data_IF_373991921809
#
_entry.id   IF_373991921809
#
_cell.length_a   1.000
_cell.length_b   1.000
_cell.length_c   1.000
_cell.angle_alpha   90.00
_cell.angle_beta   90.00
_cell.angle_gamma   90.00
#
_symmetry.space_group_name_H-M   'P 1'
#
loop_
_entity.id
_entity.type
_entity.pdbx_description
1 polymer ?
#
# COMPACT_ATOMS: atom_id res chain seq x y z
N UNK A 1 -15.28 18.44 64.46
CA UNK A 1 -15.95 17.03 63.24
C UNK A 1 -15.51 18.00 62.09
N UNK A 2 -14.50 17.32 61.37
CA UNK A 2 -13.73 17.41 59.94
C UNK A 2 -15.16 18.03 58.91
N UNK A 3 -15.20 18.64 58.68
CA UNK A 3 -15.92 18.95 57.02
C UNK A 3 -15.52 18.11 56.23
N UNK A 4 -16.16 17.31 55.18
CA UNK A 4 -15.42 16.85 54.27
C UNK A 4 -15.57 17.80 53.29
N UNK A 5 -15.08 18.88 52.60
CA UNK A 5 -15.45 19.28 51.38
C UNK A 5 -15.23 18.57 50.14
N UNK A 6 -16.20 18.73 49.86
CA UNK A 6 -16.28 17.74 48.33
C UNK A 6 -15.99 18.89 47.44
N UNK A 7 -14.73 18.56 47.08
CA UNK A 7 -14.45 19.40 46.13
C UNK A 7 -15.46 19.34 44.58
N UNK A 8 -15.85 20.52 44.17
CA UNK A 8 -16.75 20.32 43.02
C UNK A 8 -15.71 20.49 42.05
N UNK A 9 -15.20 19.07 41.51
CA UNK A 9 -14.64 19.05 39.86
C UNK A 9 -16.09 19.43 38.97
N UNK A 10 -15.81 21.06 38.64
CA UNK A 10 -16.55 21.22 37.14
C UNK A 10 -16.47 20.23 36.30
N UNK A 11 -17.44 19.95 35.44
CA UNK A 11 -17.56 19.05 34.51
C UNK A 11 -16.51 19.35 33.03
N UNK A 12 -15.79 18.76 32.37
CA UNK A 12 -15.20 19.36 31.79
C UNK A 12 -15.37 18.76 30.18
N UNK A 13 -16.10 19.26 29.15
CA UNK A 13 -16.21 18.88 27.98
C UNK A 13 -15.44 19.28 26.35
N UNK A 14 -15.41 18.19 25.47
CA UNK A 14 -14.52 18.19 24.79
C UNK A 14 -15.32 17.91 23.62
N UNK A 15 -15.75 19.10 22.69
CA UNK A 15 -16.41 18.78 21.48
C UNK A 15 -15.95 19.37 19.88
N UNK A 16 -15.55 18.26 19.24
CA UNK A 16 -15.07 18.86 18.09
C UNK A 16 -15.65 19.44 17.03
N UNK A 17 -15.24 20.25 16.27
CA UNK A 17 -15.47 21.36 15.25
C UNK A 17 -14.50 20.68 14.16
N UNK A 18 -15.56 20.37 13.19
CA UNK A 18 -14.76 20.05 12.22
C UNK A 18 -13.94 21.52 11.46
N UNK A 19 -12.40 21.10 10.89
CA UNK A 19 -11.86 22.34 10.37
C UNK A 19 -11.34 21.48 8.83
N UNK A 20 -12.27 22.10 7.88
CA UNK A 20 -12.29 21.91 6.56
C UNK A 20 -11.17 23.36 6.25
N UNK A 21 -10.26 22.97 6.75
CA UNK A 21 -8.63 23.81 6.26
C UNK A 21 -8.09 23.21 5.33
N UNK A 22 -8.90 22.94 3.85
CA UNK A 22 -8.07 22.53 2.68
C UNK A 22 -7.21 23.55 2.68
N UNK A 23 -5.66 23.17 2.60
CA UNK A 23 -5.01 23.74 1.97
C UNK A 23 -5.44 24.85 0.92
N UNK A 24 -5.12 25.63 1.10
CA UNK A 24 -5.89 26.82 -0.41
C UNK A 24 -4.95 26.68 -1.74
N UNK A 25 -5.31 25.43 -2.13
CA UNK A 25 -4.25 24.72 -3.00
C UNK A 25 -4.71 26.10 -4.85
N UNK A 26 -4.14 26.42 -5.39
CA UNK A 26 -4.29 27.15 -5.96
C UNK A 26 -5.10 26.97 -7.40
N UNK A 27 -6.14 27.04 -8.25
CA UNK A 27 -6.75 27.03 -9.62
C UNK A 27 -5.75 25.72 -9.38
N UNK A 28 -6.68 24.95 -10.22
CA UNK A 28 -5.12 23.93 -10.78
C UNK A 28 -5.92 23.76 -12.35
N UNK A 29 -4.58 23.13 -13.02
CA UNK A 29 -5.45 23.30 -14.87
C UNK A 29 -4.69 22.31 -15.69
N UNK A 30 -5.38 21.11 -16.05
CA UNK A 30 -4.86 20.05 -16.80
C UNK A 30 -4.78 20.71 -18.17
N UNK A 31 -3.69 21.53 -18.48
CA UNK A 31 -3.30 21.21 -20.05
C UNK A 31 -3.05 20.23 -20.52
N UNK A 32 -4.04 20.17 -22.30
CA UNK A 32 -4.22 19.04 -23.26
C UNK A 32 -3.16 17.57 -23.10
N UNK A 33 -4.15 16.45 -22.92
CA UNK A 33 -3.26 15.40 -23.44
C UNK A 33 -3.03 14.96 -24.26
N UNK A 34 -1.69 15.44 -24.75
CA UNK A 34 -0.31 15.16 -25.49
C UNK A 34 0.12 13.76 -25.48
N UNK A 35 0.51 13.33 -25.96
CA UNK A 35 1.32 11.66 -25.91
C UNK A 35 1.91 10.83 -24.78
N UNK A 36 1.41 9.92 -24.61
CA UNK A 36 1.93 9.40 -23.26
C UNK A 36 2.74 9.75 -22.93
N UNK A 37 3.04 10.34 -21.71
CA UNK A 37 4.52 10.53 -21.07
C UNK A 37 5.50 9.59 -21.37
N UNK A 38 6.81 10.13 -21.07
CA UNK A 38 7.83 8.75 -21.56
C UNK A 38 8.13 7.75 -20.22
N UNK A 39 7.02 7.81 -19.44
CA UNK A 39 6.38 6.98 -18.22
C UNK A 39 5.34 6.23 -18.00
N UNK A 40 5.04 6.10 -19.48
CA UNK A 40 3.97 5.46 -19.49
C UNK A 40 4.39 3.66 -19.73
N UNK A 41 4.15 2.66 -18.41
CA UNK A 41 3.79 1.40 -18.97
C UNK A 41 2.68 0.98 -18.78
N UNK A 42 2.56 -0.47 -19.45
CA UNK A 42 1.09 -1.03 -19.63
C UNK A 42 1.34 -2.04 -18.50
N UNK A 43 0.37 -2.19 -17.79
CA UNK A 43 -0.25 -2.85 -16.98
C UNK A 43 -1.19 -3.98 -16.85
N UNK A 44 -1.08 -5.23 -16.24
CA UNK A 44 -2.71 -6.20 -16.57
C UNK A 44 -2.92 -6.57 -15.34
N UNK A 45 -4.03 -6.55 -15.17
CA UNK A 45 -5.21 -6.70 -14.04
C UNK A 45 -5.16 -8.08 -13.93
N UNK A 46 -5.44 -8.74 -12.56
CA UNK A 46 -6.09 -10.18 -12.68
C UNK A 46 -7.36 -10.84 -13.54
N UNK A 47 -8.57 -9.59 -13.98
CA UNK A 47 -9.64 -10.44 -14.78
C UNK A 47 -9.18 -10.05 -16.21
N UNK A 48 -7.76 -9.92 -16.52
CA UNK A 48 -7.35 -9.24 -17.84
C UNK A 48 -7.12 -7.91 -18.24
N UNK A 49 -8.38 -6.98 -17.63
CA UNK A 49 -7.91 -6.09 -18.53
C UNK A 49 -6.75 -5.30 -18.53
N UNK A 50 -6.53 -4.04 -18.99
CA UNK A 50 -4.96 -3.49 -19.24
C UNK A 50 -5.26 -2.13 -19.05
N UNK A 51 -4.22 -1.33 -18.24
CA UNK A 51 -4.10 -0.12 -18.55
C UNK A 51 -2.67 0.61 -18.81
N UNK A 52 -2.56 2.03 -18.98
CA UNK A 52 -1.48 2.52 -19.69
C UNK A 52 -1.58 3.30 -18.32
N UNK A 53 -0.41 3.58 -17.63
CA UNK A 53 -0.12 3.88 -16.22
C UNK A 53 0.38 5.70 -16.93
N UNK A 54 0.40 6.80 -16.30
CA UNK A 54 0.60 8.41 -15.95
C UNK A 54 0.78 8.85 -14.61
N UNK A 55 1.61 9.64 -14.90
CA UNK A 55 1.69 10.50 -13.73
C UNK A 55 1.22 12.06 -13.92
N UNK A 56 0.06 12.42 -13.70
CA UNK A 56 -0.56 13.37 -14.12
C UNK A 56 -0.23 14.52 -13.62
N UNK A 57 0.16 15.72 -14.94
CA UNK A 57 0.81 16.80 -13.87
C UNK A 57 -0.62 17.91 -13.95
N UNK A 58 -1.06 18.68 -13.29
CA UNK A 58 -1.82 19.92 -12.78
C UNK A 58 -0.67 20.73 -12.76
N UNK A 59 -1.10 22.35 -14.08
CA UNK A 59 -0.46 23.32 -13.54
C UNK A 59 -0.82 23.80 -12.01
N UNK A 60 -0.02 24.48 -11.24
CA UNK A 60 1.32 25.25 -11.55
C UNK A 60 2.41 23.77 -10.82
N UNK A 61 2.28 22.72 -11.48
CA UNK A 61 3.47 21.31 -11.08
C UNK A 61 2.78 20.45 -10.33
N UNK A 62 1.39 20.54 -10.14
CA UNK A 62 1.17 19.37 -8.86
C UNK A 62 1.13 18.13 -9.71
N UNK A 63 1.48 16.96 -9.03
CA UNK A 63 1.64 15.22 -9.38
C UNK A 63 0.59 15.07 -9.31
N UNK A 64 -0.23 14.08 -9.55
CA UNK A 64 -1.45 13.43 -9.48
C UNK A 64 -1.60 12.00 -10.10
N UNK A 65 -1.95 10.88 -9.66
CA UNK A 65 -2.32 9.91 -9.85
C UNK A 65 -4.33 10.15 -9.98
N UNK A 66 -5.10 9.19 -11.52
CA UNK A 66 -6.34 8.80 -11.37
C UNK A 66 -6.81 8.54 -10.69
N UNK A 67 -7.75 8.66 -9.79
CA UNK A 67 -8.76 7.73 -8.76
C UNK A 67 -9.76 6.82 -9.52
N UNK A 68 -10.07 6.78 -10.50
CA UNK A 68 -11.01 6.38 -11.45
C UNK A 68 -10.66 5.83 -12.76
N UNK A 69 -10.38 4.58 -12.58
CA UNK A 69 -10.02 3.63 -13.83
C UNK A 69 -10.59 3.91 -15.01
N UNK A 70 -11.90 4.49 -14.98
CA UNK A 70 -13.18 4.20 -16.20
C UNK A 70 -12.84 6.35 -16.54
N UNK A 71 -12.56 6.89 -15.53
CA UNK A 71 -12.01 8.04 -15.66
C UNK A 71 -11.23 8.53 -16.66
N UNK A 72 -11.66 9.72 -18.10
CA UNK A 72 -11.43 10.08 -19.11
C UNK A 72 -10.33 11.15 -18.57
N UNK A 73 -9.63 11.34 -19.25
CA UNK A 73 -8.27 12.64 -19.49
C UNK A 73 -8.95 13.50 -20.58
N UNK A 74 -8.78 14.92 -20.08
CA UNK A 74 -9.26 15.45 -20.76
C UNK A 74 -8.59 15.93 -22.26
N UNK A 75 -9.28 16.45 -23.01
CA UNK A 75 -8.89 16.88 -24.29
C UNK A 75 -8.78 18.42 -24.94
N UNK A 76 -8.67 19.12 -23.57
CA UNK A 76 -8.88 20.26 -23.52
C UNK A 76 -8.57 21.32 -22.38
N UNK A 77 -7.55 22.05 -21.68
CA UNK A 77 -7.47 22.93 -20.83
C UNK A 77 -8.81 22.58 -19.80
N UNK A 78 -8.54 22.38 -18.86
CA UNK A 78 -9.82 21.74 -17.94
C UNK A 78 -9.40 22.30 -16.72
N UNK A 79 -9.72 22.77 -15.71
CA UNK A 79 -9.65 23.61 -14.42
C UNK A 79 -10.31 22.33 -13.31
N UNK A 80 -9.68 22.38 -12.00
CA UNK A 80 -9.57 20.85 -11.11
C UNK A 80 -9.47 22.17 -9.71
N UNK A 81 -10.99 21.35 -9.21
CA UNK A 81 -10.72 22.32 -7.75
C UNK A 81 -10.29 21.44 -6.60
N UNK A 82 -9.22 22.03 -6.08
CA UNK A 82 -8.80 21.00 -4.83
C UNK A 82 -10.26 20.72 -4.18
N UNK A 83 -9.96 19.34 -2.90
CA UNK A 83 -10.93 19.37 -2.27
C UNK A 83 -10.72 18.30 -1.56
N UNK A 84 -11.54 17.71 -0.50
CA UNK A 84 -11.01 16.25 0.81
C UNK A 84 -11.54 15.33 -0.40
N UNK A 85 -11.43 14.09 0.54
CA UNK A 85 -11.57 12.59 0.21
C UNK A 85 -13.03 12.69 0.10
N UNK A 86 -13.59 13.74 0.96
CA UNK A 86 -15.24 13.15 0.72
C UNK A 86 -16.06 14.02 -0.72
N UNK A 87 -14.77 15.36 -1.46
CA UNK A 87 -15.54 15.21 -2.40
C UNK A 87 -15.63 14.75 -3.40
N UNK A 88 -15.03 13.57 -3.68
CA UNK A 88 -14.74 12.74 -5.10
C UNK A 88 -16.07 11.66 -4.92
N UNK A 89 -17.31 12.20 -5.57
CA UNK A 89 -18.73 11.48 -6.05
C UNK A 89 -18.63 9.92 -5.53
N UNK A 90 -18.03 9.35 -6.39
CA UNK A 90 -17.85 7.80 -6.77
C UNK A 90 -17.42 7.01 -5.50
N UNK A 91 -16.43 7.76 -4.76
CA UNK A 91 -15.13 7.42 -3.76
C UNK A 91 -16.42 7.47 -2.55
N UNK A 92 -17.54 8.43 -2.17
CA UNK A 92 -17.95 8.63 -1.42
C UNK A 92 -18.65 7.08 -0.45
N UNK A 93 -18.98 6.43 -1.37
CA UNK A 93 -19.69 4.68 -1.09
C UNK A 93 -18.38 3.91 -0.70
N UNK A 94 -16.86 4.00 -0.52
CA UNK A 94 -16.17 3.33 -1.04
C UNK A 94 -14.93 4.15 0.16
N UNK A 95 -14.83 3.90 1.34
CA UNK A 95 -14.10 4.53 2.01
C UNK A 95 -12.45 3.69 2.18
N UNK A 96 -11.54 4.66 1.65
CA UNK A 96 -10.26 4.43 1.83
C UNK A 96 -9.41 4.73 1.91
N UNK A 97 -9.18 6.42 2.64
CA UNK A 97 -8.63 7.46 2.54
C UNK A 97 -7.48 7.63 3.22
N UNK A 98 -7.45 6.64 4.48
CA UNK A 98 -6.32 6.22 5.19
C UNK A 98 -4.91 5.77 3.92
N UNK A 99 -5.67 4.65 3.34
CA UNK A 99 -5.03 3.10 2.37
C UNK A 99 -4.30 4.18 1.25
N UNK A 100 -5.24 4.96 0.99
CA UNK A 100 -4.44 6.15 0.04
C UNK A 100 -3.61 7.00 0.59
N UNK A 101 -3.55 7.68 1.41
CA UNK A 101 -2.92 8.65 2.32
C UNK A 101 -1.49 7.93 2.21
N UNK A 102 -1.51 6.58 2.63
CA UNK A 102 -0.26 5.88 2.90
C UNK A 102 0.56 5.93 1.67
N UNK A 103 -0.80 5.31 0.36
CA UNK A 103 0.45 5.22 -0.54
C UNK A 103 0.84 5.97 -1.62
N UNK A 104 0.34 7.34 -1.86
CA UNK A 104 1.13 8.84 -1.66
C UNK A 104 2.04 9.42 -0.95
N UNK A 105 2.39 8.89 0.16
CA UNK A 105 2.96 9.32 1.35
C UNK A 105 4.35 8.44 1.16
N UNK A 106 3.92 6.96 0.65
CA UNK A 106 5.22 6.06 0.08
C UNK A 106 5.40 5.51 -0.85
N UNK A 107 5.03 6.64 -1.95
CA UNK A 107 5.36 6.35 -3.57
C UNK A 107 5.97 7.29 -4.22
N UNK A 108 6.24 7.12 -5.24
CA UNK A 108 6.23 8.22 -6.38
C UNK A 108 6.16 9.08 -7.30
N UNK A 109 5.91 10.68 -6.86
CA UNK A 109 7.18 11.52 -6.57
C UNK A 109 7.49 11.78 -5.28
N UNK A 110 6.56 11.50 -3.96
CA UNK A 110 6.77 12.04 -2.65
C UNK A 110 8.22 11.53 -2.07
N UNK A 111 8.37 10.00 -2.27
CA UNK A 111 9.60 9.32 -2.50
C UNK A 111 10.40 8.98 -4.03
N UNK A 112 11.23 9.66 -4.01
CA UNK A 112 12.56 9.54 -5.07
C UNK A 112 12.66 8.18 -5.05
N UNK A 113 13.02 7.10 -6.17
CA UNK A 113 12.72 6.07 -6.75
C UNK A 113 14.38 4.75 -6.15
N UNK A 114 15.32 5.92 -5.24
CA UNK A 114 16.39 5.40 -4.60
C UNK A 114 15.91 4.75 -3.15
N UNK A 115 15.26 5.89 -3.01
CA UNK A 115 14.65 5.42 -1.49
C UNK A 115 13.33 4.82 -1.48
N UNK A 116 12.78 4.51 -2.30
CA UNK A 116 11.63 3.57 -2.43
C UNK A 116 12.20 2.88 -2.52
N UNK A 117 13.40 2.26 -3.33
CA UNK A 117 13.96 1.00 -3.46
C UNK A 117 14.72 0.49 -2.02
N UNK A 118 15.35 1.34 -1.51
CA UNK A 118 15.76 1.23 -0.16
C UNK A 118 14.24 0.39 0.91
N UNK A 119 13.18 1.59 0.59
CA UNK A 119 12.54 0.61 1.26
C UNK A 119 11.86 -0.57 1.04
N UNK A 120 11.53 -0.86 -0.17
CA UNK A 120 11.39 -2.25 -0.36
C UNK A 120 12.39 -3.43 -0.35
N UNK A 121 13.49 -3.14 -0.03
CA UNK A 121 14.46 -4.05 0.20
C UNK A 121 14.78 -4.08 1.32
N UNK A 122 14.59 -3.10 2.73
CA UNK A 122 14.42 -3.01 4.32
C UNK A 122 13.16 -4.30 4.26
N UNK A 123 11.51 -4.25 3.60
CA UNK A 123 10.70 -5.23 4.24
C UNK A 123 10.83 -6.34 3.11
N UNK A 124 11.94 -6.66 2.63
CA UNK A 124 12.51 -8.00 2.32
C UNK A 124 12.04 -8.38 1.12
N UNK A 125 11.39 -7.30 0.07
CA UNK A 125 10.90 -7.87 -1.13
C UNK A 125 12.15 -7.94 -1.97
N UNK A 126 12.65 -8.79 -2.76
CA UNK A 126 13.53 -8.66 -3.86
C UNK A 126 13.52 -7.79 -5.50
N UNK A 127 14.11 -6.24 -5.32
CA UNK A 127 13.93 -5.63 -6.23
C UNK A 127 15.54 -6.17 -7.13
N UNK A 128 16.09 -7.03 -6.98
CA UNK A 128 17.74 -7.05 -7.12
C UNK A 128 18.57 -5.89 -6.65
N UNK A 129 19.48 -5.81 -7.40
CA UNK A 129 20.64 -4.43 -7.25
C UNK A 129 20.01 -3.41 -7.70
N UNK A 130 19.46 -3.35 -9.25
CA UNK A 130 19.00 -1.67 -9.15
C UNK A 130 18.43 -1.28 -8.78
N UNK A 131 17.78 0.35 -8.73
CA UNK A 131 17.02 1.13 -8.54
C UNK A 131 15.52 0.93 -9.13
N UNK A 132 14.55 0.97 -8.89
CA UNK A 132 13.05 1.19 -9.77
C UNK A 132 13.69 2.34 -10.93
N UNK A 133 12.78 2.49 -11.77
CA UNK A 133 12.83 3.63 -12.86
C UNK A 133 11.56 4.18 -12.87
N UNK A 134 11.04 5.37 -13.50
CA UNK A 134 10.29 6.04 -12.76
C UNK A 134 8.80 5.47 -12.98
N UNK A 135 8.89 5.00 -14.47
CA UNK A 135 8.23 4.67 -15.03
C UNK A 135 7.39 3.13 -14.34
N UNK A 136 8.42 2.60 -13.43
CA UNK A 136 7.96 1.58 -12.78
C UNK A 136 7.05 1.96 -11.72
N UNK A 137 7.75 3.19 -11.34
CA UNK A 137 7.21 3.73 -10.01
C UNK A 137 5.84 4.09 -10.19
N UNK A 138 5.71 4.74 -10.82
CA UNK A 138 4.21 5.53 -11.29
C UNK A 138 3.02 4.36 -11.80
N UNK A 139 3.78 3.23 -12.59
CA UNK A 139 2.48 2.04 -12.33
C UNK A 139 2.16 1.16 -11.39
N UNK A 140 3.18 0.81 -10.76
CA UNK A 140 2.90 0.21 -9.12
C UNK A 140 2.22 0.95 -8.53
N UNK A 141 2.27 2.51 -7.91
CA UNK A 141 1.39 3.51 -7.57
C UNK A 141 -0.02 3.34 -8.23
N UNK A 142 -0.19 3.64 -9.28
CA UNK A 142 -0.89 3.94 -10.13
C UNK A 142 -1.89 2.24 -10.22
N UNK A 143 -1.42 1.38 -10.12
CA UNK A 143 -2.03 0.46 -9.56
C UNK A 143 -2.62 0.13 -8.60
N UNK A 144 -1.51 0.45 -7.52
CA UNK A 144 -2.28 0.39 -6.09
C UNK A 144 -3.21 1.41 -5.77
N UNK A 145 -3.46 2.30 -5.94
CA UNK A 145 -4.29 3.19 -6.34
C UNK A 145 -6.08 2.92 -6.52
N UNK A 146 -5.86 2.30 -7.87
CA UNK A 146 -6.86 1.31 -8.31
C UNK A 146 -7.03 -0.10 -8.14
N UNK A 147 -6.45 -0.77 -7.21
CA UNK A 147 -6.69 -1.89 -6.04
C UNK A 147 -7.99 -1.39 -5.22
N UNK A 148 -7.93 -0.43 -4.67
CA UNK A 148 -8.67 0.21 -3.63
C UNK A 148 -9.81 1.11 -3.96
N UNK A 149 -9.24 1.94 -5.06
CA UNK A 149 -10.75 2.52 -5.68
C UNK A 149 -11.74 2.11 -6.55
N UNK A 150 -11.15 1.47 -7.30
CA UNK A 150 -11.83 0.25 -8.54
C UNK A 150 -11.80 -0.73 -8.27
N UNK A 151 -11.24 -1.85 -7.06
CA UNK A 151 -11.38 -3.39 -6.94
C UNK A 151 -10.48 -3.99 -8.03
N UNK A 152 -9.34 -2.90 -8.42
CA UNK A 152 -9.06 -3.87 -9.45
C UNK A 152 -6.87 -4.64 -8.98
N UNK A 153 -7.41 -5.79 -8.85
CA UNK A 153 -5.52 -5.86 -8.57
C UNK A 153 -5.21 -6.36 -9.91
N UNK A 154 -4.14 -6.20 -9.61
CA UNK A 154 -3.03 -6.38 -10.47
C UNK A 154 -2.26 -7.97 -10.71
N UNK A 155 -2.24 -8.21 -12.21
CA UNK A 155 -1.79 -9.69 -11.76
C UNK A 155 -0.32 -9.93 -11.98
N UNK A 156 -0.10 -10.46 -10.33
CA UNK A 156 1.02 -10.69 -9.39
C UNK A 156 1.48 -12.03 -9.58
N UNK A 157 0.70 -13.05 -10.78
CA UNK A 157 0.73 -14.38 -10.26
C UNK A 157 1.93 -14.44 -10.69
N UNK A 158 3.15 -15.53 -10.20
CA UNK A 158 4.22 -16.37 -10.57
C UNK A 158 4.09 -16.84 -11.56
N UNK A 159 4.33 -16.94 -13.27
CA UNK A 159 3.78 -17.85 -13.82
C UNK A 159 4.91 -19.06 -13.79
N UNK A 160 6.05 -19.21 -13.17
CA UNK A 160 6.93 -19.94 -12.89
C UNK A 160 5.97 -20.91 -11.53
N UNK A 161 5.04 -20.94 -10.73
CA UNK A 161 4.61 -21.80 -9.75
C UNK A 161 3.22 -22.26 -10.60
N UNK A 162 3.55 -23.95 -10.63
CA UNK A 162 2.29 -24.32 -10.93
C UNK A 162 0.80 -24.00 -10.16
N UNK A 163 0.00 -24.24 -10.71
CA UNK A 163 -1.46 -24.13 -10.46
C UNK A 163 -1.84 -25.21 -9.45
N UNK A 164 -1.88 -26.37 -9.51
CA UNK A 164 -1.55 -27.87 -9.29
C UNK A 164 -0.37 -28.97 -9.16
N UNK A 165 -0.18 -29.42 -8.23
CA UNK A 165 0.89 -30.24 -7.86
C UNK A 165 -0.01 -31.68 -7.48
N UNK A 166 0.43 -32.86 -8.44
CA UNK A 166 -0.08 -34.40 -8.22
C UNK A 166 0.95 -35.00 -8.05
N UNK A 167 0.95 -36.24 -7.15
CA UNK A 167 1.52 -37.69 -6.83
C UNK A 167 1.40 -38.53 -7.88
N UNK A 168 2.07 -39.36 -8.69
CA UNK A 168 2.17 -40.34 -9.99
C UNK A 168 2.76 -41.41 -9.02
N UNK A 169 2.27 -42.64 -9.83
CA UNK A 169 3.19 -43.96 -9.72
C UNK A 169 4.77 -43.39 -9.95
N UNK A 170 5.04 -42.86 -11.03
CA UNK A 170 6.24 -42.71 -11.61
C UNK A 170 6.95 -41.40 -11.31
N UNK A 171 6.22 -40.38 -10.14
CA UNK A 171 7.22 -39.24 -9.75
C UNK A 171 5.37 -37.88 -9.56
N UNK A 172 6.12 -36.73 -10.09
CA UNK A 172 5.67 -35.60 -9.80
C UNK A 172 4.78 -35.09 -11.10
N UNK A 173 3.17 -34.61 -11.27
CA UNK A 173 3.01 -34.23 -12.29
C UNK A 173 2.37 -32.50 -11.86
N UNK A 174 3.06 -31.45 -12.71
CA UNK A 174 2.68 -30.04 -12.49
C UNK A 174 1.79 -29.47 -13.54
N UNK A 175 0.87 -28.36 -13.28
CA UNK A 175 0.28 -27.59 -14.04
C UNK A 175 0.27 -26.53 -13.90
N UNK A 176 0.35 -25.61 -15.25
CA UNK A 176 0.77 -24.19 -14.91
C UNK A 176 -0.46 -23.44 -15.38
N UNK A 177 -0.37 -22.36 -15.15
CA UNK A 177 -1.36 -21.48 -15.36
C UNK A 177 -0.61 -20.72 -16.97
N UNK A 178 -1.65 -20.87 -18.03
CA UNK A 178 -0.96 -20.94 -19.24
C UNK A 178 -0.15 -21.53 -19.85
N UNK A 179 1.14 -21.30 -20.49
CA UNK A 179 2.08 -21.87 -21.42
C UNK A 179 3.57 -21.66 -20.81
N UNK A 180 4.17 -21.70 -19.79
CA UNK A 180 5.37 -21.60 -19.41
C UNK A 180 6.48 -21.59 -20.22
N UNK A 181 7.45 -21.15 -20.95
CA UNK A 181 8.41 -21.89 -21.20
C UNK A 181 9.85 -21.91 -19.65
N UNK A 182 10.25 -23.45 -19.50
CA UNK A 182 10.51 -23.44 -18.47
C UNK A 182 12.06 -23.67 -18.56
N UNK A 183 13.21 -22.56 -18.44
CA UNK A 183 14.72 -22.58 -18.13
C UNK A 183 15.13 -23.90 -16.99
N UNK A 184 14.46 -24.46 -16.09
CA UNK A 184 15.31 -25.26 -15.39
C UNK A 184 14.29 -25.60 -14.39
N UNK A 185 14.78 -26.57 -13.81
CA UNK A 185 14.32 -26.40 -11.76
C UNK A 185 15.38 -27.10 -11.17
N UNK A 186 14.47 -27.01 -9.71
CA UNK A 186 15.36 -27.28 -8.55
C UNK A 186 14.46 -28.68 -7.43
N UNK A 187 15.06 -29.25 -7.33
CA UNK A 187 14.09 -30.16 -6.94
C UNK A 187 14.80 -30.76 -4.79
N UNK A 188 14.24 -31.15 -3.98
CA UNK A 188 14.90 -31.59 -3.15
C UNK A 188 14.50 -33.01 -3.25
N UNK A 189 15.26 -34.01 -2.75
CA UNK A 189 15.36 -35.51 -3.03
C UNK A 189 15.61 -35.71 -1.85
N UNK A 190 15.19 -37.18 -1.01
CA UNK A 190 16.34 -38.05 -0.67
C UNK A 190 15.26 -39.32 -0.91
N UNK A 191 16.60 -40.18 -1.00
CA UNK A 191 16.46 -41.50 -1.98
C UNK A 191 17.87 -42.56 -1.06
N UNK A 192 16.93 -43.67 -0.71
CA UNK A 192 18.27 -45.05 -0.02
C UNK A 192 19.09 -45.72 -1.51
N UNK A 193 18.64 -45.32 -2.42
CA UNK A 193 19.21 -45.80 -4.07
C UNK A 193 19.57 -44.10 -4.88
N UNK A 194 20.79 -44.77 -5.81
CA UNK A 194 20.83 -44.16 -7.05
C UNK A 194 19.46 -43.96 -7.83
N UNK A 195 19.25 -42.92 -7.88
CA UNK A 195 18.20 -42.37 -8.64
C UNK A 195 17.76 -41.63 -10.45
N UNK A 196 17.26 -41.71 -11.30
CA UNK A 196 17.27 -40.69 -12.24
C UNK A 196 16.11 -39.91 -12.59
N UNK A 197 16.62 -38.49 -12.73
CA UNK A 197 14.97 -37.71 -12.65
C UNK A 197 14.96 -37.32 -13.96
N UNK A 198 13.78 -37.34 -14.98
CA UNK A 198 13.41 -37.17 -16.12
C UNK A 198 12.01 -35.60 -16.33
N UNK A 199 12.51 -34.76 -17.48
CA UNK A 199 11.53 -33.97 -16.83
C UNK A 199 10.70 -34.52 -18.59
N UNK A 200 9.22 -34.31 -18.72
CA UNK A 200 8.51 -34.48 -19.42
C UNK A 200 7.59 -32.90 -19.43
N UNK A 201 6.62 -32.68 -21.03
CA UNK A 201 6.05 -32.00 -21.24
C UNK A 201 5.07 -32.71 -21.94
N UNK A 202 3.71 -31.89 -22.12
CA UNK A 202 2.27 -32.34 -22.36
C UNK A 202 1.31 -30.94 -22.82
N UNK A 203 0.73 -30.97 -23.71
CA UNK A 203 -0.19 -29.94 -24.42
C UNK A 203 -1.54 -30.14 -23.60
N UNK A 204 -1.75 -31.50 -23.48
CA UNK A 204 -2.74 -32.15 -22.58
C UNK A 204 -3.05 -33.01 -21.17
N UNK A 205 -1.64 -33.23 -20.96
CA UNK A 205 -1.65 -34.02 -19.52
C UNK A 205 -1.75 -35.57 -19.62
N UNK A 206 -2.05 -35.77 -21.12
CA UNK A 206 -2.06 -37.44 -21.40
C UNK A 206 -1.11 -37.84 -22.17
N UNK A 207 -0.54 -37.05 -23.21
CA UNK A 207 0.46 -37.33 -24.14
C UNK A 207 1.89 -36.70 -23.28
N UNK A 208 3.05 -37.37 -23.27
CA UNK A 208 4.14 -36.89 -22.37
C UNK A 208 5.28 -37.19 -23.77
N UNK A 209 6.21 -35.96 -23.47
CA UNK A 209 7.30 -36.08 -24.13
C UNK A 209 8.83 -35.76 -23.65
N UNK A 210 9.63 -36.38 -24.00
CA UNK A 210 10.44 -35.86 -23.12
C UNK A 210 11.29 -34.61 -23.34
N UNK A 211 12.01 -34.03 -22.26
CA UNK A 211 12.33 -32.47 -22.23
C UNK A 211 14.14 -32.77 -22.52
N UNK A 212 14.28 -32.91 -23.93
CA UNK A 212 15.98 -33.10 -24.09
C UNK A 212 16.56 -32.44 -22.93
N UNK A 213 17.75 -33.16 -22.25
CA UNK A 213 18.85 -33.03 -21.81
C UNK A 213 18.65 -32.38 -20.39
N UNK A 214 17.33 -32.81 -20.16
CA UNK A 214 16.73 -32.76 -18.75
C UNK A 214 17.17 -33.84 -18.15
N UNK A 215 17.45 -34.85 -17.84
CA UNK A 215 18.07 -36.13 -17.16
C UNK A 215 18.80 -35.45 -16.28
N UNK A 216 18.81 -35.83 -14.92
CA UNK A 216 19.35 -35.67 -13.96
C UNK A 216 19.75 -37.26 -12.80
N UNK A 217 20.85 -37.56 -12.73
CA UNK A 217 21.30 -38.74 -12.32
C UNK A 217 21.56 -38.19 -11.06
N UNK A 218 21.52 -38.98 -9.82
CA UNK A 218 21.70 -38.57 -8.78
C UNK A 218 22.35 -39.81 -7.50
N UNK A 219 23.32 -39.83 -6.82
CA UNK A 219 23.56 -40.99 -5.83
C UNK A 219 22.35 -40.82 -4.66
N UNK A 220 22.42 -42.34 -3.68
CA UNK A 220 21.86 -41.91 -2.27
C UNK A 220 22.10 -40.95 -1.50
N UNK A 221 20.95 -40.41 -0.85
CA UNK A 221 21.47 -39.92 -0.15
C UNK A 221 20.01 -38.30 -0.07
N UNK A 222 20.02 -37.20 1.05
CA UNK A 222 19.54 -36.23 0.43
C UNK A 222 20.47 -34.86 0.08
N UNK A 223 19.10 -33.96 -0.51
CA UNK A 223 19.84 -33.05 -0.93
C UNK A 223 19.39 -32.32 -2.22
N UNK A 224 19.31 -31.10 -2.29
CA UNK A 224 18.72 -29.51 -2.90
C UNK A 224 19.79 -30.28 -4.38
N UNK A 225 19.28 -30.16 -5.89
CA UNK A 225 19.67 -30.84 -6.64
C UNK A 225 19.30 -29.36 -7.57
N UNK A 226 20.34 -28.93 -8.67
CA UNK A 226 19.62 -27.94 -9.76
C UNK A 226 19.83 -28.78 -10.92
N UNK A 227 18.93 -28.34 -11.93
CA UNK A 227 19.03 -29.07 -13.16
C UNK A 227 18.63 -27.70 -14.28
N UNK A 228 19.44 -27.42 -15.36
CA UNK A 228 19.13 -26.29 -15.68
C UNK A 228 18.73 -27.01 -17.31
N UNK A 229 17.78 -26.23 -18.31
CA UNK A 229 17.71 -27.28 -19.89
C UNK A 229 18.21 -26.30 -20.74
N UNK A 230 18.09 -26.71 -21.89
CA UNK A 230 18.82 -26.17 -22.69
C UNK A 230 17.65 -25.25 -23.57
N UNK A 231 18.15 -24.27 -24.36
CA UNK A 231 17.33 -23.18 -24.82
C UNK A 231 16.32 -23.80 -26.31
N UNK A 232 15.68 -23.66 -26.08
CA UNK A 232 13.84 -24.04 -26.96
C UNK A 232 13.73 -25.37 -26.26
N UNK A 233 14.09 -26.08 -25.46
CA UNK A 233 13.69 -27.34 -25.50
C UNK A 233 12.62 -27.80 -24.64
N UNK A 234 12.10 -26.63 -24.31
CA UNK A 234 10.42 -26.62 -23.80
C UNK A 234 9.30 -25.71 -24.26
N UNK A 235 9.64 -25.29 -25.74
CA UNK A 235 9.24 -25.07 -26.91
C UNK A 235 8.29 -25.39 -27.40
N UNK A 236 6.93 -25.26 -27.39
CA UNK A 236 5.31 -25.78 -27.78
C UNK A 236 5.60 -24.88 -29.52
N UNK A 237 5.68 -24.07 -29.49
CA UNK A 237 5.17 -22.74 -30.49
C UNK A 237 6.44 -21.71 -30.46
N UNK A 238 7.12 -21.30 -31.49
CA UNK A 238 7.68 -19.74 -31.72
C UNK A 238 7.16 -18.77 -32.88
N UNK A 239 6.69 -17.75 -32.69
CA UNK A 239 5.98 -16.83 -33.65
C UNK A 239 7.13 -15.93 -33.86
N UNK A 240 7.38 -15.61 -35.25
CA UNK A 240 8.57 -14.02 -34.62
C UNK A 240 8.05 -13.10 -34.54
N UNK A 241 9.16 -12.30 -33.58
CA UNK A 241 8.38 -10.96 -32.92
C UNK A 241 7.87 -11.36 -31.61
N UNK A 242 7.65 -12.25 -31.00
CA UNK A 242 6.43 -12.64 -29.93
C UNK A 242 7.46 -13.48 -29.26
N UNK A 243 7.90 -13.92 -27.61
CA UNK A 243 8.48 -14.76 -26.98
C UNK A 243 7.60 -16.20 -26.73
N UNK A 244 8.30 -17.16 -27.11
CA UNK A 244 7.80 -18.62 -27.57
C UNK A 244 6.87 -19.19 -26.05
N UNK A 245 6.25 -19.73 -26.65
CA UNK A 245 5.49 -20.43 -25.98
C UNK A 245 5.93 -21.97 -24.98
N UNK A 246 5.65 -22.19 -23.77
CA UNK A 246 6.08 -23.50 -23.97
C UNK A 246 4.54 -24.75 -23.34
N UNK A 247 4.42 -25.43 -22.03
CA UNK A 247 3.50 -26.16 -22.70
C UNK A 247 3.19 -25.61 -21.41
N UNK A 248 1.83 -26.33 -21.06
CA UNK A 248 0.82 -26.17 -19.35
C UNK A 248 0.99 -27.05 -18.66
N UNK A 249 1.54 -28.51 -18.92
CA UNK A 249 1.88 -29.53 -18.14
C UNK A 249 3.20 -30.33 -18.31
N UNK A 250 3.57 -30.48 -17.46
CA UNK A 250 5.20 -31.03 -16.99
C UNK A 250 4.99 -31.68 -15.71
N UNK A 251 5.85 -33.07 -15.97
CA UNK A 251 5.99 -34.42 -15.49
C UNK A 251 7.11 -34.22 -14.92
N UNK A 252 7.85 -34.51 -13.53
CA UNK A 252 9.40 -35.35 -13.44
C UNK A 252 8.80 -36.62 -13.02
N UNK A 253 9.68 -37.41 -13.65
CA UNK A 253 9.59 -38.73 -13.76
C UNK A 253 10.93 -38.84 -12.59
N UNK A 254 10.35 -40.21 -12.00
CA UNK A 254 11.85 -40.90 -11.28
C UNK A 254 11.65 -42.31 -11.66
N UNK A 255 13.04 -42.18 -12.07
CA UNK A 255 13.13 -43.85 -12.37
C UNK A 255 14.74 -44.09 -11.48
N UNK A 256 13.91 -45.20 -11.06
CA UNK A 256 15.06 -45.73 -9.44
C UNK A 256 14.68 -47.39 -9.73
N UNK A 257 15.83 -48.28 -9.10
CA UNK A 257 15.58 -49.48 -8.98
C UNK A 257 14.15 -49.78 -8.31
N UNK A 258 13.77 -51.38 -8.80
CA UNK A 258 12.31 -51.70 -7.59
C UNK A 258 12.93 -52.01 -6.18
N UNK A 259 11.97 -50.99 -5.49
CA UNK A 259 11.82 -51.06 -3.88
C UNK A 259 12.95 -50.14 -3.62
N UNK A 260 13.45 -49.05 -4.58
CA UNK A 260 14.29 -48.27 -3.65
C UNK A 260 12.73 -46.91 -3.33
N UNK A 261 13.47 -46.44 -1.84
CA UNK A 261 12.36 -45.56 -1.24
C UNK A 261 12.87 -44.18 -2.00
N UNK A 262 12.17 -43.32 -2.72
CA UNK A 262 12.39 -42.10 -3.20
C UNK A 262 11.37 -40.69 -2.75
N UNK A 263 11.68 -39.97 -2.06
CA UNK A 263 11.01 -38.64 -1.38
C UNK A 263 11.22 -37.38 -2.77
N UNK A 264 10.49 -37.22 -2.92
CA UNK A 264 10.25 -35.86 -3.71
C UNK A 264 9.53 -34.78 -2.65
N UNK A 265 10.58 -34.01 -2.42
CA UNK A 265 10.52 -32.64 -1.62
C UNK A 265 9.98 -31.46 -2.80
N UNK A 266 10.32 -30.19 -2.59
CA UNK A 266 10.00 -29.04 -2.91
C UNK A 266 10.59 -28.85 -4.39
N UNK A 267 9.54 -28.42 -5.33
CA UNK A 267 10.26 -28.83 -6.60
C UNK A 267 9.93 -27.36 -7.26
N UNK A 268 11.17 -26.23 -7.44
CA UNK A 268 10.76 -25.18 -7.93
C UNK A 268 11.12 -24.91 -9.43
N UNK A 269 10.56 -24.11 -10.28
CA UNK A 269 11.47 -23.53 -12.07
C UNK A 269 11.44 -22.22 -12.02
N UNK A 270 12.11 -22.34 -13.09
CA UNK A 270 12.53 -20.86 -13.83
C UNK A 270 12.47 -20.73 -14.73
N UNK A 271 12.10 -19.86 -15.40
CA UNK A 271 11.36 -19.25 -16.84
C UNK A 271 12.73 -19.07 -17.66
N UNK A 272 12.74 -19.68 -19.03
CA UNK A 272 13.54 -19.38 -20.12
C UNK A 272 12.59 -18.25 -20.88
N UNK A 273 13.25 -16.97 -21.35
CA UNK A 273 12.70 -15.92 -21.83
C UNK A 273 11.73 -15.41 -22.06
N UNK A 274 10.48 -15.78 -20.94
CA UNK A 274 9.27 -15.56 -20.21
C UNK A 274 9.96 -14.81 -18.83
N UNK A 275 8.91 -13.25 -18.48
CA UNK A 275 9.33 -12.92 -17.29
C UNK A 275 8.24 -13.21 -16.47
N UNK A 276 8.55 -13.91 -14.98
CA UNK A 276 7.84 -14.21 -14.20
C UNK A 276 6.99 -13.61 -13.91
N UNK A 277 6.61 -12.67 -14.35
CA UNK A 277 5.15 -12.12 -13.98
C UNK A 277 4.68 -11.74 -15.10
N UNK A 278 2.86 -11.22 -15.41
CA UNK A 278 2.27 -10.82 -16.52
C UNK A 278 3.01 -8.97 -16.34
N UNK A 279 2.96 -8.70 -15.42
CA UNK A 279 3.65 -7.14 -15.34
C UNK A 279 5.24 -7.16 -15.33
N UNK A 280 5.95 -6.15 -15.32
CA UNK A 280 7.44 -6.23 -14.83
C UNK A 280 7.44 -6.36 -13.40
N UNK A 281 8.64 -7.09 -13.23
CA UNK A 281 8.68 -7.68 -11.80
C UNK A 281 8.86 -6.54 -10.74
N UNK A 282 9.89 -5.68 -10.95
CA UNK A 282 9.74 -4.54 -10.08
C UNK A 282 8.42 -3.69 -10.32
N UNK A 283 7.55 -3.68 -10.93
CA UNK A 283 6.15 -3.23 -10.52
C UNK A 283 5.39 -4.09 -9.73
N UNK A 284 5.57 -5.00 -10.09
CA UNK A 284 5.19 -6.06 -8.90
C UNK A 284 5.18 -6.38 -7.45
N UNK A 285 6.57 -5.87 -7.54
CA UNK A 285 7.30 -5.90 -6.21
C UNK A 285 6.73 -4.63 -5.44
N UNK A 286 6.67 -3.77 -5.72
CA UNK A 286 6.23 -2.37 -5.27
C UNK A 286 4.97 -2.26 -5.00
N UNK A 287 4.03 -2.85 -6.25
CA UNK A 287 2.32 -2.77 -5.72
C UNK A 287 2.17 -3.58 -4.55
N UNK A 288 2.88 -4.78 -4.01
CA UNK A 288 3.09 -5.52 -3.47
C UNK A 288 3.36 -5.14 -2.07
N UNK A 289 4.35 -3.76 -2.10
CA UNK A 289 4.81 -3.41 -0.83
C UNK A 289 3.66 -2.52 -0.74
N UNK A 290 2.82 -1.83 -1.59
CA UNK A 290 2.16 -0.34 -1.26
C UNK A 290 0.60 -0.85 -0.92
N UNK A 291 0.71 -2.10 -1.43
CA UNK A 291 -0.63 -2.98 -1.08
C UNK A 291 -1.04 -3.34 0.55
N UNK A 292 0.46 -3.48 0.86
CA UNK A 292 0.70 -4.21 2.42
C UNK A 292 0.84 -3.37 3.18
N UNK A 293 1.22 -2.10 2.92
CA UNK A 293 1.42 -1.40 3.52
C UNK A 293 0.00 -0.36 3.75
N UNK A 294 -0.40 0.24 2.89
CA UNK A 294 -1.78 0.63 3.11
C UNK A 294 -2.60 -0.24 3.86
N UNK A 295 -2.99 -1.67 3.60
CA UNK A 295 -3.87 -2.53 4.15
C UNK A 295 -3.23 -2.19 6.17
N UNK A 296 -2.35 -2.44 6.22
CA UNK A 296 -1.70 -1.84 7.45
C UNK A 296 -2.20 -0.53 8.04
N UNK A 297 -1.75 0.29 7.31
CA UNK A 297 -2.12 1.47 7.78
C UNK A 297 -3.85 1.80 8.01
N UNK A 298 -4.69 0.85 7.62
CA UNK A 298 -6.10 1.09 7.49
C UNK A 298 -5.93 0.09 8.87
N UNK A 299 -5.68 -0.67 9.10
CA UNK A 299 -5.36 -1.93 10.87
C UNK A 299 -5.11 -0.25 11.99
N UNK A 300 -3.99 0.42 11.66
CA UNK A 300 -3.22 1.22 12.73
C UNK A 300 -3.81 2.49 12.81
N UNK A 301 -4.85 2.62 11.71
CA UNK A 301 -5.63 4.41 11.61
C UNK A 301 -6.60 4.40 12.99
N UNK A 302 -6.43 5.25 13.65
CA UNK A 302 -7.62 5.85 14.90
C UNK A 302 -7.98 7.44 14.25
N UNK A 303 -8.97 7.39 14.69
CA UNK A 303 -9.60 8.38 14.68
C UNK A 303 -9.14 9.84 15.97
N UNK A 304 -8.63 11.19 15.28
CA UNK A 304 -7.88 11.77 15.95
C UNK A 304 -9.39 12.47 17.17
N UNK A 305 -9.01 12.03 18.57
CA UNK A 305 -9.79 12.68 19.43
C UNK A 305 -8.81 13.31 20.45
N UNK A 306 -9.74 14.47 21.38
CA UNK A 306 -9.16 14.38 22.35
C UNK A 306 -10.00 14.24 24.03
N UNK A 307 -9.98 12.93 24.79
CA UNK A 307 -10.63 12.02 25.94
C UNK A 307 -10.15 13.35 27.07
N UNK A 308 -11.57 13.23 27.56
CA UNK A 308 -11.62 14.52 29.22
C UNK A 308 -12.30 13.55 29.65
N UNK A 309 -12.26 12.29 29.78
CA UNK A 309 -12.75 11.59 30.84
C UNK A 309 -12.47 11.65 32.57
N UNK A 310 -11.33 12.20 32.57
CA UNK A 310 -11.26 12.37 33.82
C UNK A 310 -10.37 13.86 33.92
N UNK A 311 -11.33 14.35 33.13
CA UNK A 311 -10.71 16.09 33.21
C UNK A 311 -11.34 16.98 34.35
N UNK A 312 -10.53 17.70 34.87
CA UNK A 312 -11.15 18.51 35.73
C UNK A 312 -10.35 19.62 35.99
N UNK A 313 -10.97 20.44 36.84
CA UNK A 313 -10.19 22.41 36.25
C UNK A 313 -9.76 22.24 38.04
N UNK A 314 -8.22 22.62 37.88
CA UNK A 314 -8.27 22.76 39.60
C UNK A 314 -6.98 24.04 38.99
N UNK A 315 -7.45 25.23 39.97
CA UNK A 315 -6.82 26.59 39.88
C UNK A 315 -6.72 26.86 38.03
N UNK A 316 -5.26 27.14 37.66
CA UNK A 316 -5.31 27.39 36.48
C UNK A 316 -4.62 26.43 35.42
N UNK A 317 -5.03 25.31 35.80
CA UNK A 317 -4.84 23.74 35.01
C UNK A 317 -6.20 23.33 34.52
N UNK A 318 -6.28 22.97 33.32
CA UNK A 318 -7.70 22.04 32.80
C UNK A 318 -6.93 20.26 32.55
N UNK A 319 -7.48 19.46 32.69
CA UNK A 319 -6.88 18.21 32.74
C UNK A 319 -7.39 17.16 33.31
N UNK A 320 -6.04 15.82 33.62
CA UNK A 320 -6.09 15.50 32.28
C UNK A 320 -6.79 15.44 31.23
N UNK A 321 -5.99 15.74 29.78
CA UNK A 321 -6.43 15.48 28.76
C UNK A 321 -5.76 14.00 28.12
N UNK A 322 -6.14 12.99 27.52
CA UNK A 322 -5.88 12.07 26.83
C UNK A 322 -6.09 12.08 24.82
N UNK A 323 -5.00 12.21 24.58
CA UNK A 323 -4.66 12.34 22.84
C UNK A 323 -4.81 10.95 22.09
N UNK A 324 -6.30 10.59 21.66
CA UNK A 324 -6.04 9.61 20.60
C UNK A 324 -6.21 9.98 19.11
N UNK A 325 -4.55 9.69 18.51
CA UNK A 325 -4.05 9.72 17.61
C UNK A 325 -3.42 8.86 16.86
N UNK A 326 -3.43 8.93 15.50
CA UNK A 326 -2.65 7.46 14.52
C UNK A 326 -1.02 7.70 15.00
N UNK A 327 -0.89 8.98 15.50
CA UNK A 327 0.98 9.34 15.58
C UNK A 327 0.67 10.63 16.42
N UNK A 328 2.01 10.71 16.47
CA UNK A 328 2.69 11.86 17.78
C UNK A 328 1.99 13.20 16.79
N UNK A 329 1.28 14.02 17.69
CA UNK A 329 0.76 15.25 17.78
C UNK A 329 0.87 16.80 18.20
N UNK A 330 1.48 17.74 17.14
CA UNK A 330 1.55 19.19 17.53
C UNK A 330 0.32 19.22 18.44
N UNK A 331 0.20 19.97 19.60
CA UNK A 331 -1.55 20.53 20.11
C UNK A 331 -1.30 22.43 20.12
N UNK A 332 -1.85 22.55 19.51
CA UNK A 332 -1.92 24.23 19.21
C UNK A 332 -2.94 25.13 20.19
N UNK A 333 -3.23 25.89 20.96
CA UNK A 333 -4.26 26.26 21.79
C UNK A 333 -4.57 28.05 22.00
N UNK A 334 -5.73 28.57 21.18
CA UNK A 334 -5.79 29.94 22.04
C UNK A 334 -6.04 30.50 23.26
N UNK A 335 -4.85 31.25 23.12
CA UNK A 335 -5.57 31.78 24.72
C UNK A 335 -4.69 31.25 25.84
N UNK A 336 -4.30 29.93 25.43
CA UNK A 336 -3.71 29.38 26.93
C UNK A 336 -2.60 28.31 26.27
N UNK A 337 -1.69 27.65 27.32
CA UNK A 337 -0.76 27.18 27.08
C UNK A 337 -0.84 25.69 27.35
N UNK A 338 -0.24 24.71 26.72
CA UNK A 338 -0.55 23.18 26.44
C UNK A 338 0.61 23.29 27.55
N UNK A 339 0.64 22.20 28.21
CA UNK A 339 1.62 21.93 29.80
C UNK A 339 1.55 20.31 29.90
N UNK A 340 2.66 19.58 31.16
CA UNK A 340 2.57 18.34 31.20
C UNK A 340 1.41 18.47 32.84
N UNK A 341 1.50 17.46 33.48
CA UNK A 341 1.01 17.21 34.81
C UNK A 341 1.77 18.30 35.98
N UNK A 342 2.85 18.62 36.05
CA UNK A 342 3.51 19.80 36.61
C UNK A 342 3.47 21.18 36.37
N UNK A 343 2.86 21.54 35.32
CA UNK A 343 2.54 23.18 34.33
C UNK A 343 3.74 23.45 34.00
N UNK A 344 4.84 22.19 33.80
CA UNK A 344 5.70 22.88 32.51
C UNK A 344 5.59 22.79 31.42
N UNK A 345 5.06 23.87 30.40
CA UNK A 345 5.34 23.54 29.31
C UNK A 345 5.54 22.42 28.25
N UNK A 346 4.52 22.00 27.48
CA UNK A 346 4.98 20.83 26.79
C UNK A 346 6.13 21.44 25.88
N UNK A 347 7.48 20.78 25.33
CA UNK A 347 8.19 20.70 24.09
C UNK A 347 7.94 19.66 23.19
N UNK A 348 7.15 19.89 21.95
CA UNK A 348 7.17 19.16 20.80
C UNK A 348 6.42 18.11 20.53
N UNK A 349 5.35 17.10 20.12
CA UNK A 349 4.49 16.55 19.72
C UNK A 349 4.30 15.76 21.16
N UNK A 350 3.18 15.11 21.33
CA UNK A 350 2.10 14.27 21.76
C UNK A 350 2.26 13.31 21.93
N UNK A 351 3.06 12.45 22.18
CA UNK A 351 2.07 11.10 21.72
C UNK A 351 0.56 10.71 22.00
N UNK A 352 0.35 9.57 21.08
CA UNK A 352 -0.61 8.55 21.33
C UNK A 352 -0.68 8.28 23.06
N UNK A 353 -2.02 8.41 23.55
CA UNK A 353 -2.33 8.10 24.71
C UNK A 353 -1.19 8.37 26.01
N UNK A 354 -0.63 9.55 25.33
CA UNK A 354 0.15 10.62 26.75
C UNK A 354 -1.39 11.55 27.00
N UNK A 355 -1.08 12.21 27.93
CA UNK A 355 -1.81 13.17 29.03
C UNK A 355 -1.05 14.37 28.56
N UNK A 356 -1.79 15.21 28.54
CA UNK A 356 -1.76 16.74 28.86
C UNK A 356 -2.28 17.71 29.22
N UNK A 357 -2.31 18.80 29.85
CA UNK A 357 -3.15 19.72 30.69
C UNK A 357 -2.76 21.06 29.69
N UNK A 358 -3.93 22.07 29.86
CA UNK A 358 -4.01 23.48 29.60
C UNK A 358 -4.03 24.22 30.65
N UNK A 359 -2.92 25.16 30.58
CA UNK A 359 -2.96 26.14 31.40
C UNK A 359 -3.68 27.26 30.66
N UNK A 360 -4.62 27.82 31.51
CA UNK A 360 -5.42 28.79 31.02
C UNK A 360 -5.64 30.16 32.29
N UNK A 361 -5.27 31.52 31.40
CA UNK A 361 -4.94 32.54 32.37
C UNK A 361 -6.75 33.67 32.30
N UNK A 362 -7.34 32.89 31.25
CA UNK A 362 -8.36 33.45 30.77
C UNK A 362 -9.55 32.75 31.86
N UNK A 363 -10.03 33.65 32.56
CA UNK A 363 -11.95 33.38 33.19
C UNK A 363 -12.90 32.68 32.28
N UNK A 364 -12.53 32.67 30.81
CA UNK A 364 -14.09 32.11 29.78
C UNK A 364 -13.77 30.59 30.17
N UNK A 365 -14.54 29.76 30.28
CA UNK A 365 -15.15 28.58 30.46
C UNK A 365 -15.08 27.89 28.98
N UNK A 366 -14.01 28.58 28.09
CA UNK A 366 -13.93 27.58 26.70
C UNK A 366 -12.68 28.20 26.29
N UNK A 367 -11.99 27.39 25.87
CA UNK A 367 -10.47 26.90 25.16
C UNK A 367 -10.80 26.36 23.55
N UNK A 368 -10.28 27.16 22.57
CA UNK A 368 -10.27 26.23 21.10
C UNK A 368 -8.60 25.82 21.06
N UNK A 369 -8.95 24.04 20.95
CA UNK A 369 -7.34 23.21 20.82
C UNK A 369 -7.62 22.95 19.32
N UNK A 370 -6.53 22.83 18.50
CA UNK A 370 -6.03 22.01 17.40
C UNK A 370 -4.86 21.14 17.40
N UNK A 371 -5.16 20.11 16.94
CA UNK A 371 -4.52 18.60 16.79
C UNK A 371 -3.72 18.99 15.44
N UNK A 372 -2.46 18.72 15.49
CA UNK A 372 -2.06 18.46 13.90
C UNK A 372 -1.24 17.27 14.28
N UNK A 373 -1.87 16.42 13.12
CA UNK A 373 -0.83 15.38 13.14
C UNK A 373 -0.22 14.85 11.93
N UNK A 374 1.56 15.45 12.08
CA UNK A 374 1.93 15.30 10.83
C UNK A 374 1.83 14.47 9.50
N UNK A 375 2.50 15.04 8.47
CA UNK A 375 1.97 14.08 7.03
C UNK A 375 3.44 13.49 6.78
N UNK A 376 4.02 12.99 8.04
CA UNK A 376 5.00 11.89 7.94
C UNK A 376 4.93 10.80 7.38
N UNK A 377 6.56 10.34 5.85
CA UNK A 377 6.78 9.30 5.68
C UNK A 377 6.35 8.05 6.19
N UNK A 378 6.32 8.03 7.42
CA UNK A 378 6.48 6.34 8.69
C UNK A 378 5.45 6.84 9.29
N UNK A 379 4.43 7.93 9.43
CA UNK A 379 2.85 8.05 9.96
C UNK A 379 1.84 7.70 8.97
N UNK A 380 0.91 7.83 10.46
CA UNK A 380 -0.44 7.58 9.64
C UNK A 380 -1.43 8.47 10.19
N UNK A 381 -2.47 8.55 9.43
CA UNK A 381 -3.64 9.16 9.75
C UNK A 381 -3.73 11.13 9.30
N UNK A 382 -2.42 10.64 7.98
CA UNK A 382 -2.67 12.00 7.70
C UNK A 382 -4.18 12.07 6.73
N UNK A 383 -4.27 13.41 5.91
CA UNK A 383 -5.35 13.82 4.84
C UNK A 383 -4.91 13.87 3.22
N UNK A 384 -5.79 13.49 2.57
CA UNK A 384 -5.69 13.44 1.02
C UNK A 384 -6.69 14.73 0.34
N UNK A 385 -5.59 15.25 -0.23
CA UNK A 385 -5.78 16.31 -1.30
C UNK A 385 -6.56 15.85 -2.58
N UNK A 386 -7.60 15.93 -3.02
CA UNK A 386 -8.27 15.36 -4.05
C UNK A 386 -8.73 16.78 -5.41
N UNK A 387 -8.54 16.37 -6.44
CA UNK A 387 -8.91 17.11 -7.16
C UNK A 387 -9.70 16.43 -8.47
N UNK A 388 -11.24 17.50 -8.53
CA UNK A 388 -12.01 17.60 -9.10
C UNK A 388 -12.37 18.34 -10.41
N UNK A 389 -12.47 18.12 -11.35
CA UNK A 389 -13.14 18.95 -12.73
C UNK A 389 -14.24 19.37 -12.34
N UNK A 390 -13.79 21.24 -12.36
CA UNK A 390 -15.21 21.79 -12.15
C UNK A 390 -15.84 22.47 -13.38
N UNK A 391 -15.47 21.89 -14.67
CA UNK A 391 -15.97 22.55 -15.87
C UNK A 391 -16.96 21.70 -16.23
N UNK A 392 -17.69 20.84 -16.04
CA UNK A 392 -18.90 20.50 -15.86
C UNK A 392 -19.70 19.73 -14.68
N UNK A 393 -21.07 20.31 -14.87
CA UNK A 393 -21.39 19.36 -13.36
C UNK A 393 -21.58 17.94 -13.72
N UNK A 394 -21.38 17.20 -14.84
CA UNK A 394 -21.19 15.85 -15.09
C UNK A 394 -19.82 15.55 -16.11
N UNK A 395 -18.66 16.06 -15.83
CA UNK A 395 -17.21 15.71 -16.50
C UNK A 395 -17.47 14.36 -15.93
N UNK A 396 -17.05 13.96 -17.21
CA UNK A 396 -16.70 11.99 -17.07
C UNK A 396 -14.97 11.92 -17.10
N UNK A 397 -14.62 13.04 -16.72
CA UNK A 397 -12.99 13.16 -16.30
C UNK A 397 -12.55 12.81 -15.16
N UNK A 398 -11.52 11.93 -15.00
CA UNK A 398 -10.85 11.31 -13.77
C UNK A 398 -10.84 12.22 -13.11
N UNK A 399 -10.96 12.31 -11.69
CA UNK A 399 -11.01 12.98 -10.72
C UNK A 399 -9.44 12.48 -10.20
N UNK A 400 -8.42 13.15 -9.32
CA UNK A 400 -6.83 12.79 -9.32
C UNK A 400 -7.00 12.65 -8.00
N UNK A 401 -5.93 12.59 -7.05
CA UNK A 401 -5.22 12.18 -5.92
C UNK A 401 -4.02 13.05 -5.97
N UNK A 402 -3.64 13.79 -5.28
CA UNK A 402 -2.76 15.15 -5.25
C UNK A 402 -1.13 14.16 -4.90
N UNK A 403 -0.85 14.41 -5.00
CA UNK A 403 0.83 13.70 -4.82
C UNK A 403 1.79 14.95 -3.63
N UNK A 404 0.59 15.52 -2.90
CA UNK A 404 0.57 16.21 -2.13
C UNK A 404 0.46 15.73 -0.46
N UNK A 405 2.12 15.83 0.44
CA UNK A 405 1.39 15.63 1.89
C UNK A 405 0.74 16.64 2.85
N UNK A 406 -0.47 15.85 3.36
CA UNK A 406 -1.07 16.93 4.25
C UNK A 406 -1.84 16.51 5.25
N UNK A 407 -1.38 17.59 6.06
CA UNK A 407 -1.24 17.50 7.76
C UNK A 407 -2.92 17.13 8.22
N UNK A 408 -3.45 16.27 8.96
CA UNK A 408 -4.50 16.08 9.17
C UNK A 408 -4.88 17.08 10.77
N UNK A 409 -5.66 17.96 10.64
CA UNK A 409 -5.88 19.07 11.74
C UNK A 409 -7.02 19.17 12.07
N UNK A 410 -7.18 18.72 13.12
CA UNK A 410 -8.99 18.59 13.93
C UNK A 410 -8.62 19.91 15.32
N UNK A 411 -9.79 20.76 15.02
CA UNK A 411 -10.46 21.61 16.17
C UNK A 411 -11.10 21.01 17.16
N UNK A 412 -11.12 21.50 18.58
CA UNK A 412 -11.73 20.95 19.66
C UNK A 412 -12.08 22.36 20.38
N UNK A 413 -13.37 21.89 20.58
CA UNK A 413 -13.75 23.24 21.63
C UNK A 413 -13.53 22.70 23.06
N UNK A 414 -13.09 22.81 24.08
CA UNK A 414 -13.15 22.66 25.25
C UNK A 414 -13.77 23.51 26.39
N UNK A 415 -15.01 23.05 26.74
CA UNK A 415 -15.91 24.03 27.60
C UNK A 415 -15.64 23.42 29.63
N UNK A 416 -16.22 24.02 30.23
CA UNK A 416 -16.31 23.88 31.34
C UNK A 416 -16.68 25.00 32.56
N UNK A 417 -17.69 24.44 33.70
CA UNK A 417 -18.27 25.44 34.37
C UNK A 417 -17.12 26.21 35.07
N UNK A 418 -17.76 27.74 35.16
CA UNK A 418 -16.97 28.42 36.36
C UNK A 418 -17.11 27.81 37.80
N UNK A 419 -16.15 27.94 38.56
CA UNK A 419 -16.26 27.92 40.08
C UNK A 419 -17.19 29.26 40.33
N UNK A 420 -18.16 28.91 40.90
CA UNK A 420 -18.91 30.11 40.92
C UNK A 420 -17.87 31.09 42.81
N UNK A 421 -17.12 32.00 42.73
CA UNK A 421 -17.37 32.92 43.91
C UNK A 421 -18.25 32.75 44.79
N UNK A 422 -17.86 32.09 46.06
CA UNK A 422 -18.75 32.38 47.08
C UNK A 422 -18.84 33.78 47.34
N UNK A 423 -19.74 34.80 46.89
CA UNK A 423 -19.97 35.76 47.63
C UNK A 423 -20.06 35.61 49.34
N UNK A 424 -19.15 35.67 50.10
CA UNK A 424 -19.28 35.76 51.26
C UNK A 424 -19.39 37.25 51.79
N UNK A 425 -21.12 37.35 52.20
CA UNK A 425 -21.84 38.29 52.89
C UNK A 425 -21.19 39.04 54.08
#
# INVERSE_FOLDING_TARGET
MSVLSVLHSSAVSVRPRPLVRLAELPPMTRYRGGTYSHTVEKIVFADGATARTDLIRLNPNIEAYSLDFTGHAPTRPSRYRAGAWSAVPNLRARAFEAEIDWIVRNSYPVLGTVELSRRVRAAGIGLGAGNLAEHEAIAATQAAIWFFTNGLELDNRPRNVPVARRRTADGLVFEFDGEPQLGGYTVELESDSAVSLLLQKSSDGRQWEDVAASGLNLEAGRGRHRRALGVGTTVSSARPGRTGRGYRFYRLVVVADRGATVDLGDVTFWLNGAAAFANPERVVHLYNYLVAGANAARRATVPVAVIAEWAAVDGDLVGPFTLQATDRAAITVDHADVVDRNGFALEGPVAPDDEFYLRTDTGSGIVALTVHVPAGTDGFGGRVLTGVAHDAANSSLTPVVLAVPAQHEVRFDVTWERAQARRTA
#
